data_IF_506775057039
#
_entry.id   IF_506775057039
#
_cell.length_a   1.000
_cell.length_b   1.000
_cell.length_c   1.000
_cell.angle_alpha   90.00
_cell.angle_beta   90.00
_cell.angle_gamma   90.00
#
_symmetry.space_group_name_H-M   'P 1'
#
loop_
_entity.id
_entity.type
_entity.pdbx_description
1 polymer ?
#
# COMPACT_ATOMS: atom_id res chain seq x y z
N UNK A 1 12.12 -10.14 -0.04
CA UNK A 1 12.38 -9.06 -0.67
C UNK A 1 13.48 -9.97 -2.40
N UNK A 2 14.05 -10.65 -1.71
CA UNK A 2 14.26 -12.09 -2.26
C UNK A 2 13.23 -12.84 -3.32
N UNK A 3 12.27 -13.15 -3.29
CA UNK A 3 10.56 -13.08 -3.40
C UNK A 3 10.76 -12.33 -4.74
N UNK A 4 10.34 -10.81 -3.93
CA UNK A 4 10.50 -9.78 -5.27
C UNK A 4 11.33 -9.69 -6.28
N UNK A 5 12.56 -9.96 -5.83
CA UNK A 5 13.29 -10.06 -6.85
C UNK A 5 13.20 -11.39 -8.09
N UNK A 6 13.19 -12.25 -7.34
CA UNK A 6 13.03 -13.70 -8.35
C UNK A 6 11.70 -13.40 -9.15
N UNK A 7 10.70 -12.45 -9.23
CA UNK A 7 9.38 -12.29 -9.87
C UNK A 7 9.10 -10.94 -10.55
N UNK A 8 10.36 -10.23 -10.31
CA UNK A 8 10.47 -9.11 -10.96
C UNK A 8 10.33 -9.21 -12.31
N UNK A 9 10.83 -9.91 -12.87
CA UNK A 9 11.17 -9.95 -14.43
C UNK A 9 9.97 -10.86 -15.15
N UNK A 10 9.23 -11.55 -14.45
CA UNK A 10 7.75 -12.40 -15.10
C UNK A 10 7.13 -11.34 -14.96
N UNK A 11 6.51 -11.76 -15.72
CA UNK A 11 5.06 -11.05 -16.11
C UNK A 11 4.00 -11.32 -14.79
N UNK A 12 4.23 -12.56 -14.27
CA UNK A 12 2.55 -12.50 -13.74
C UNK A 12 3.38 -14.02 -12.48
N UNK A 13 2.90 -13.85 -11.38
CA UNK A 13 3.65 -14.60 -9.93
C UNK A 13 2.75 -16.19 -10.35
N UNK A 14 3.57 -17.31 -10.62
CA UNK A 14 2.54 -18.72 -10.54
C UNK A 14 1.91 -19.21 -8.94
N UNK A 15 0.96 -19.93 -9.78
CA UNK A 15 0.39 -20.34 -8.77
C UNK A 15 0.99 -20.60 -7.22
N UNK A 16 2.02 -21.69 -7.51
CA UNK A 16 2.97 -22.21 -6.64
C UNK A 16 3.76 -20.74 -5.87
N UNK A 17 4.11 -19.86 -6.09
CA UNK A 17 4.40 -18.37 -5.87
C UNK A 17 3.26 -18.11 -4.93
N UNK A 18 2.21 -17.86 -5.70
CA UNK A 18 0.94 -17.57 -5.06
C UNK A 18 0.86 -17.95 -4.13
N UNK A 19 0.57 -19.05 -3.70
CA UNK A 19 0.05 -19.92 -2.72
C UNK A 19 1.32 -19.47 -1.21
N UNK A 20 3.14 -19.92 -1.59
CA UNK A 20 3.49 -19.56 -0.43
C UNK A 20 3.67 -18.11 -0.27
N UNK A 21 3.71 -17.32 -1.32
CA UNK A 21 3.40 -15.60 -0.50
C UNK A 21 2.45 -15.43 0.08
N UNK A 22 1.20 -15.67 -0.27
CA UNK A 22 -0.03 -15.79 0.99
C UNK A 22 0.23 -16.51 2.41
N UNK A 23 0.73 -17.10 2.37
CA UNK A 23 1.41 -18.14 3.66
C UNK A 23 2.08 -17.31 4.07
N UNK A 24 3.06 -16.81 3.51
CA UNK A 24 4.50 -15.25 4.38
C UNK A 24 3.57 -14.57 4.65
N UNK A 25 2.36 -13.83 3.72
CA UNK A 25 2.17 -12.63 4.38
C UNK A 25 1.23 -13.05 5.70
N UNK A 26 0.42 -13.73 5.81
CA UNK A 26 -0.31 -13.91 7.28
C UNK A 26 0.91 -14.38 8.29
N UNK A 27 1.86 -14.82 7.93
CA UNK A 27 2.96 -15.08 9.37
C UNK A 27 3.37 -13.60 9.22
N UNK A 28 3.77 -12.88 8.44
CA UNK A 28 4.22 -11.30 8.81
C UNK A 28 2.76 -10.68 9.35
N UNK A 29 1.77 -10.69 9.01
CA UNK A 29 0.38 -9.77 9.86
C UNK A 29 0.51 -9.52 11.07
N UNK A 30 0.56 -11.66 11.46
CA UNK A 30 0.48 -12.19 12.62
C UNK A 30 1.86 -11.17 13.63
N UNK A 31 3.48 -11.56 13.00
CA UNK A 31 4.05 -10.17 13.82
C UNK A 31 3.46 -9.30 14.05
N UNK A 32 3.20 -8.38 13.25
CA UNK A 32 3.01 -7.14 13.33
C UNK A 32 2.08 -7.20 14.24
N UNK A 33 0.72 -7.96 14.36
CA UNK A 33 -0.48 -7.59 15.14
C UNK A 33 0.33 -7.79 16.29
N UNK A 34 0.91 -8.84 16.79
CA UNK A 34 2.23 -9.11 17.83
C UNK A 34 2.22 -8.16 18.66
N UNK A 35 3.45 -7.05 17.75
CA UNK A 35 4.46 -6.48 17.99
C UNK A 35 3.45 -5.38 18.19
N UNK A 36 2.12 -4.73 18.16
CA UNK A 36 0.94 -3.80 18.03
C UNK A 36 0.69 -4.08 19.34
N UNK A 37 0.04 -5.41 19.45
CA UNK A 37 -0.54 -5.71 21.37
C UNK A 37 0.64 -5.00 22.18
N UNK A 38 2.31 -5.53 21.59
CA UNK A 38 3.12 -5.63 23.15
C UNK A 38 3.17 -4.08 23.25
N UNK A 39 2.78 -3.17 22.23
CA UNK A 39 2.89 -1.48 22.77
C UNK A 39 1.46 -1.01 23.34
N UNK A 40 0.51 -1.45 22.72
CA UNK A 40 -0.57 -0.51 22.52
C UNK A 40 -1.19 -0.43 24.15
N UNK A 41 -2.04 0.53 24.59
CA UNK A 41 -1.89 0.91 26.23
C UNK A 41 -0.84 1.41 26.74
N UNK A 42 -0.24 3.05 25.80
CA UNK A 42 0.69 2.94 26.05
C UNK A 42 1.75 2.44 26.73
N UNK A 43 2.81 1.79 26.51
CA UNK A 43 3.92 1.13 26.85
C UNK A 43 5.17 1.72 26.38
N UNK A 44 5.74 2.86 27.35
CA UNK A 44 6.68 3.76 26.63
C UNK A 44 8.51 2.70 26.59
N UNK A 45 7.94 2.04 27.89
CA UNK A 45 9.48 0.59 27.57
C UNK A 45 9.22 -0.10 26.42
N UNK A 46 8.69 -0.55 25.98
CA UNK A 46 8.45 -1.43 24.90
C UNK A 46 8.75 -0.95 23.43
N UNK A 47 8.30 0.24 23.61
CA UNK A 47 8.11 1.32 22.34
C UNK A 47 9.52 1.89 22.04
N UNK A 48 10.34 1.90 23.21
CA UNK A 48 11.15 2.66 23.19
C UNK A 48 12.74 1.73 22.59
N UNK A 49 12.47 0.62 23.36
CA UNK A 49 13.15 -0.59 22.82
C UNK A 49 13.28 -1.02 21.41
N UNK A 50 11.86 -1.38 20.73
CA UNK A 50 11.62 -1.12 19.65
C UNK A 50 12.43 -0.32 18.68
N UNK A 51 11.89 1.53 18.83
CA UNK A 51 12.74 2.19 18.40
C UNK A 51 13.91 2.35 18.22
N UNK A 52 14.71 1.56 19.60
CA UNK A 52 16.43 1.25 19.39
C UNK A 52 16.90 0.38 18.30
N UNK A 53 15.77 -0.75 18.04
CA UNK A 53 15.84 -1.92 17.56
C UNK A 53 16.36 -1.51 15.85
N UNK A 54 16.27 -2.50 15.36
CA UNK A 54 16.03 -2.54 13.82
C UNK A 54 14.79 -2.48 12.78
N UNK A 55 13.80 -2.24 13.96
CA UNK A 55 12.39 -2.04 13.78
C UNK A 55 12.46 -1.07 11.76
N UNK A 56 13.23 -0.20 12.02
CA UNK A 56 13.12 0.98 10.83
C UNK A 56 13.50 0.24 9.94
N UNK A 57 14.76 -0.30 9.80
CA UNK A 57 15.25 -0.91 8.70
C UNK A 57 14.16 -1.82 7.98
N UNK A 58 13.49 -2.51 8.94
CA UNK A 58 12.15 -3.64 8.69
C UNK A 58 11.34 -2.51 7.60
N UNK A 59 10.61 -1.65 8.27
CA UNK A 59 9.88 -0.53 7.76
C UNK A 59 10.01 -0.10 6.04
N UNK A 60 11.26 0.30 6.04
CA UNK A 60 11.96 0.98 5.26
C UNK A 60 11.82 -0.31 4.46
N UNK A 61 12.42 -1.98 4.31
CA UNK A 61 12.37 -2.87 3.11
C UNK A 61 10.76 -2.97 3.22
N UNK A 62 9.96 -2.97 4.10
CA UNK A 62 8.81 -3.12 3.42
C UNK A 62 8.20 -1.86 2.41
N UNK A 63 8.37 -0.70 3.08
CA UNK A 63 7.61 0.46 1.79
C UNK A 63 8.35 0.21 0.67
N UNK A 64 9.45 -0.51 0.70
CA UNK A 64 10.37 -0.75 -1.18
C UNK A 64 8.85 -2.05 -1.62
N UNK A 65 8.19 -3.46 -0.70
CA UNK A 65 7.81 -4.01 -0.98
C UNK A 65 6.32 -3.99 -1.71
N UNK A 66 5.83 -2.79 -0.63
CA UNK A 66 4.90 -2.07 -1.07
C UNK A 66 4.55 -1.14 -1.97
N UNK A 67 5.50 -0.87 -2.39
CA UNK A 67 5.81 0.31 -3.78
C UNK A 67 5.57 -0.55 -4.78
N UNK A 68 6.51 -1.95 -5.09
CA UNK A 68 6.98 -2.51 -6.05
C UNK A 68 6.01 -3.48 -6.41
N UNK A 69 5.57 -4.34 -5.21
CA UNK A 69 4.65 -5.20 -5.75
C UNK A 69 3.43 -4.73 -5.89
N UNK A 70 2.54 -3.56 -5.22
CA UNK A 70 1.66 -3.18 -5.17
C UNK A 70 1.37 -2.89 -6.94
N UNK A 71 2.64 -2.04 -7.27
CA UNK A 71 2.51 -1.79 -8.87
C UNK A 71 2.63 -3.38 -10.00
N UNK A 72 3.45 -4.11 -8.86
CA UNK A 72 3.03 -5.49 -10.32
C UNK A 72 1.69 -6.36 -10.37
N UNK A 73 1.03 -6.11 -9.23
CA UNK A 73 0.17 -7.21 -9.04
C UNK A 73 -1.33 -6.42 -9.35
N UNK A 74 -1.23 -4.84 -9.45
CA UNK A 74 -2.71 -4.91 -10.10
C UNK A 74 -2.64 -4.74 -11.62
N UNK A 75 -1.82 -4.94 -12.33
CA UNK A 75 -1.79 -5.13 -13.95
C UNK A 75 -2.26 -6.27 -14.21
N UNK A 76 -2.80 -7.22 -13.44
CA UNK A 76 -3.14 -8.24 -14.01
C UNK A 76 -4.49 -8.84 -13.33
N UNK A 77 -5.65 -8.79 -13.78
CA UNK A 77 -6.81 -9.10 -12.63
C UNK A 77 -6.68 -10.70 -12.40
N UNK A 78 -5.93 -11.28 -12.66
CA UNK A 78 -6.03 -12.86 -12.20
C UNK A 78 -5.17 -13.16 -10.61
N UNK A 79 -4.79 -11.91 -9.97
CA UNK A 79 -3.56 -11.30 -9.11
C UNK A 79 -4.22 -10.40 -8.09
N UNK A 80 -5.55 -10.01 -8.07
CA UNK A 80 -6.51 -9.20 -7.21
C UNK A 80 -6.36 -10.12 -6.18
N UNK A 81 -6.59 -11.01 -5.82
CA UNK A 81 -6.79 -11.91 -4.65
C UNK A 81 -5.21 -11.64 -3.40
N UNK A 82 -4.24 -11.82 -4.44
CA UNK A 82 -3.30 -11.66 -3.46
C UNK A 82 -2.82 -10.44 -3.43
N UNK A 83 -3.30 -9.20 -4.42
CA UNK A 83 -3.14 -8.15 -4.41
C UNK A 83 -4.34 -7.51 -2.82
N UNK A 84 -4.97 -7.79 -2.50
CA UNK A 84 -5.87 -7.78 -1.89
C UNK A 84 -5.21 -8.14 -0.33
N UNK A 85 -4.61 -9.31 -0.25
CA UNK A 85 -3.97 -9.82 1.09
C UNK A 85 -3.17 -9.23 1.10
N UNK A 86 -2.22 -8.50 0.51
CA UNK A 86 -1.02 -7.70 0.37
C UNK A 86 -1.73 -6.57 1.09
N UNK A 87 -2.80 -5.52 0.39
CA UNK A 87 -2.97 -4.34 0.97
C UNK A 87 -3.33 -4.65 2.50
N UNK A 88 -3.68 -5.81 3.03
CA UNK A 88 -4.03 -5.86 4.19
C UNK A 88 -3.06 -6.13 4.91
N UNK A 89 -1.83 -7.08 4.51
CA UNK A 89 -0.14 -6.35 5.35
C UNK A 89 0.09 -5.00 5.16
N UNK A 90 -0.02 -4.24 4.63
CA UNK A 90 0.05 -2.98 4.98
C UNK A 90 -0.75 -2.26 5.60
N UNK A 91 -1.59 -2.35 5.64
CA UNK A 91 -2.52 -1.93 6.70
C UNK A 91 -2.15 -2.10 8.31
N UNK A 92 -1.78 -3.72 8.28
CA UNK A 92 -1.40 -4.03 9.96
C UNK A 92 -0.25 -3.14 10.18
N UNK A 93 0.62 -3.26 9.34
CA UNK A 93 2.19 -2.57 9.50
C UNK A 93 2.07 -0.68 9.69
N UNK A 94 0.93 -0.08 9.30
CA UNK A 94 0.61 1.06 9.29
C UNK A 94 0.02 1.25 10.90
N UNK A 95 -0.68 0.39 10.93
CA UNK A 95 -1.55 0.01 12.54
C UNK A 95 -0.40 0.38 13.80
N UNK A 96 0.87 -0.81 13.78
CA UNK A 96 1.61 -0.90 14.32
C UNK A 96 2.41 0.47 14.66
N UNK A 97 2.99 0.74 13.33
CA UNK A 97 3.62 2.35 13.01
C UNK A 97 2.63 3.65 13.70
N UNK A 98 1.12 3.55 13.59
CA UNK A 98 0.74 4.38 14.71
C UNK A 98 0.52 3.83 16.27
N UNK A 99 0.55 3.19 16.25
CA UNK A 99 0.85 2.18 17.71
C UNK A 99 2.13 3.24 18.36
N UNK A 100 3.20 3.36 17.62
CA UNK A 100 4.30 3.08 18.15
C UNK A 100 4.24 4.75 18.52
N UNK A 101 3.17 5.63 18.17
CA UNK A 101 3.22 7.11 18.37
C UNK A 101 1.96 7.41 19.34
N UNK A 102 1.48 6.39 19.98
CA UNK A 102 0.73 6.32 21.16
C UNK A 102 1.16 6.84 22.10
N UNK A 103 1.06 8.36 22.73
CA UNK A 103 1.28 9.08 23.95
C UNK A 103 2.83 9.84 23.60
N UNK A 104 3.01 9.89 22.02
CA UNK A 104 4.04 10.59 21.74
C UNK A 104 4.05 12.25 22.09
N UNK A 105 5.50 12.64 22.19
CA UNK A 105 5.54 14.28 22.87
C UNK A 105 5.98 14.99 21.60
N UNK A 106 5.45 16.39 22.05
CA UNK A 106 6.03 17.42 20.72
C UNK A 106 7.75 17.26 21.06
N UNK A 107 8.67 16.69 19.34
CA UNK A 107 9.77 16.69 19.05
C UNK A 107 10.29 15.03 20.38
N UNK A 108 9.37 14.30 20.47
CA UNK A 108 9.81 12.74 20.90
C UNK A 108 10.68 12.23 19.99
N UNK A 109 11.83 10.95 20.34
CA UNK A 109 12.86 10.33 19.56
C UNK A 109 12.07 9.76 18.56
N UNK A 110 10.84 9.00 18.73
CA UNK A 110 9.90 8.06 18.45
C UNK A 110 9.84 8.84 16.93
N UNK A 111 8.52 10.21 17.17
CA UNK A 111 8.49 10.77 15.95
C UNK A 111 9.44 11.38 15.23
N UNK A 112 10.59 11.63 15.42
CA UNK A 112 11.32 12.14 14.72
C UNK A 112 11.79 10.53 13.92
N UNK A 113 12.21 9.74 14.61
CA UNK A 113 12.47 8.59 13.79
C UNK A 113 11.63 7.89 12.64
N UNK A 114 10.03 8.52 13.01
CA UNK A 114 9.31 8.12 11.67
C UNK A 114 9.16 8.99 10.54
N UNK A 115 9.46 9.92 10.93
CA UNK A 115 9.66 11.29 9.73
C UNK A 115 11.05 10.62 9.37
N UNK A 116 11.89 10.75 9.72
CA UNK A 116 13.43 9.77 9.02
C UNK A 116 13.27 8.94 8.27
N UNK A 117 12.59 7.69 9.06
CA UNK A 117 12.41 6.34 7.65
C UNK A 117 11.34 6.63 7.00
N UNK A 118 10.15 7.66 6.70
CA UNK A 118 9.24 8.53 5.47
C UNK A 118 10.53 9.04 4.52
N UNK A 119 11.58 10.16 5.26
CA UNK A 119 12.14 10.73 4.15
C UNK A 119 13.28 9.89 2.99
N UNK A 120 13.81 8.73 4.06
CA UNK A 120 14.76 7.68 3.26
C UNK A 120 14.12 6.63 2.40
N UNK A 121 12.39 6.82 3.38
CA UNK A 121 11.97 6.02 1.83
C UNK A 121 10.88 6.84 1.05
N UNK A 122 11.19 7.59 0.96
CA UNK A 122 10.14 8.77 0.36
C UNK A 122 9.50 8.37 -1.19
N UNK A 123 10.69 7.76 -2.02
CA UNK A 123 10.44 7.80 -3.51
C UNK A 123 9.32 6.55 -3.52
N UNK A 124 8.92 5.41 -2.62
CA UNK A 124 8.53 4.33 -2.33
C UNK A 124 7.27 4.73 -1.71
N UNK A 125 6.76 5.54 -0.72
CA UNK A 125 6.00 6.67 -0.10
C UNK A 125 5.28 7.33 -1.13
N UNK A 126 5.49 8.25 -1.85
CA UNK A 126 5.58 8.54 -3.19
C UNK A 126 4.58 7.61 -3.77
N UNK A 127 4.92 6.67 -4.59
CA UNK A 127 4.00 5.40 -5.29
C UNK A 127 3.40 5.05 -4.88
N UNK A 128 3.36 4.84 -2.83
CA UNK A 128 1.97 4.03 -2.36
C UNK A 128 0.94 5.17 -2.64
N UNK A 129 1.15 6.51 -1.90
CA UNK A 129 0.04 7.43 -2.37
C UNK A 129 -0.20 7.63 -3.63
N UNK A 130 0.33 7.47 -4.59
CA UNK A 130 -0.46 8.18 -6.25
C UNK A 130 -0.83 6.67 -6.75
N UNK A 131 -0.70 5.36 -5.97
CA UNK A 131 -1.62 4.45 -6.15
C UNK A 131 -3.18 4.20 -6.14
N UNK A 132 -3.17 4.79 -4.29
CA UNK A 132 -4.05 5.05 -3.66
C UNK A 132 -5.02 6.71 -4.58
N UNK A 133 -4.16 7.16 -4.51
CA UNK A 133 -4.88 8.80 -5.23
C UNK A 133 -5.57 8.43 -6.42
N UNK A 134 -5.21 7.29 -7.39
CA UNK A 134 -5.62 6.94 -8.78
C UNK A 134 -7.17 6.65 -8.45
N UNK A 135 -7.23 5.90 -7.40
CA UNK A 135 -8.93 5.41 -7.34
C UNK A 135 -9.52 5.60 -6.60
N UNK A 136 -8.74 6.89 -5.78
CA UNK A 136 -9.80 7.31 -5.12
C UNK A 136 -10.48 8.72 -5.96
N UNK A 137 -10.07 8.95 -6.98
CA UNK A 137 -10.08 10.03 -7.89
C UNK A 137 -11.46 9.50 -9.11
N UNK A 138 -10.95 8.01 -9.51
CA UNK A 138 -11.75 6.95 -10.10
C UNK A 138 -13.08 7.26 -9.94
N UNK A 139 -13.36 6.92 -8.49
CA UNK A 139 -15.02 7.35 -7.88
C UNK A 139 -15.53 8.51 -7.84
N UNK A 140 -15.10 9.54 -8.22
CA UNK A 140 -15.49 11.08 -8.61
C UNK A 140 -15.86 11.37 -9.85
N UNK A 141 -14.67 10.15 -11.10
CA UNK A 141 -14.72 10.90 -12.31
C UNK A 141 -16.42 9.45 -12.96
N UNK A 142 -16.52 8.27 -12.41
CA UNK A 142 -17.58 7.45 -12.62
C UNK A 142 -19.02 8.51 -11.86
N UNK A 143 -18.55 8.77 -11.25
CA UNK A 143 -19.87 9.52 -10.65
C UNK A 143 -20.68 10.90 -11.34
N UNK A 144 -19.58 11.38 -12.22
CA UNK A 144 -19.80 12.60 -13.06
C UNK A 144 -20.71 12.60 -14.09
N UNK A 145 -21.47 13.32 -14.57
CA UNK A 145 -22.52 13.91 -15.29
C UNK A 145 -21.98 13.39 -16.51
N UNK A 146 -20.43 13.85 -17.30
CA UNK A 146 -19.78 13.67 -17.85
C UNK A 146 -19.59 12.70 -18.87
N UNK A 147 -19.51 11.17 -17.50
CA UNK A 147 -19.07 9.68 -18.00
C UNK A 147 -20.54 9.03 -17.79
N UNK A 148 -21.89 9.98 -17.34
CA UNK A 148 -23.17 8.82 -17.42
C UNK A 148 -23.98 9.54 -18.66
N UNK A 149 -23.14 11.03 -19.11
CA UNK A 149 -23.59 11.32 -20.86
C UNK A 149 -22.80 10.31 -21.82
N UNK A 150 -21.62 9.80 -21.86
CA UNK A 150 -21.53 8.49 -22.68
C UNK A 150 -21.98 6.94 -22.28
N UNK A 151 -22.52 6.81 -21.10
CA UNK A 151 -23.64 5.73 -21.13
C UNK A 151 -25.19 5.43 -21.85
N UNK A 152 -25.11 6.19 -23.22
CA UNK A 152 -26.44 6.94 -23.88
C UNK A 152 -27.25 5.54 -24.03
N UNK A 153 -26.86 4.00 -23.59
CA UNK A 153 -28.08 2.94 -23.43
C UNK A 153 -27.62 2.27 -22.18
N UNK A 154 -27.28 3.01 -21.28
CA UNK A 154 -27.36 2.56 -19.34
C UNK A 154 -26.99 0.82 -19.97
N UNK A 155 -25.66 0.36 -20.16
CA UNK A 155 -25.71 -0.78 -20.50
C UNK A 155 -24.34 -1.01 -19.27
N UNK A 156 -23.83 0.29 -18.79
CA UNK A 156 -22.45 0.24 -18.13
C UNK A 156 -21.55 0.22 -18.68
N UNK A 157 -21.45 -0.01 -19.77
CA UNK A 157 -19.95 0.03 -20.58
C UNK A 157 -19.58 1.15 -21.05
N UNK A 158 -18.60 1.28 -20.77
CA UNK A 158 -17.46 2.22 -22.06
C UNK A 158 -16.27 2.18 -22.79
N UNK A 159 -16.18 2.11 -23.83
CA UNK A 159 -15.33 1.92 -24.30
C UNK A 159 -13.52 2.57 -23.86
N UNK A 160 -12.73 1.47 -24.25
CA UNK A 160 -11.72 2.28 -23.88
C UNK A 160 -10.87 3.98 -24.65
N UNK A 161 -11.93 3.64 -25.73
CA UNK A 161 -11.69 5.32 -26.09
C UNK A 161 -12.21 6.49 -25.84
N UNK A 162 -13.45 5.99 -25.72
CA UNK A 162 -14.57 7.04 -24.31
C UNK A 162 -13.66 7.07 -23.09
N UNK A 163 -13.42 6.19 -22.29
CA UNK A 163 -12.96 5.94 -21.29
C UNK A 163 -11.57 7.37 -21.18
N UNK A 164 -10.51 7.03 -22.52
CA UNK A 164 -9.86 8.04 -22.43
C UNK A 164 -9.70 9.33 -22.54
N UNK A 165 -11.22 9.82 -23.27
CA UNK A 165 -11.60 11.14 -23.72
C UNK A 165 -11.59 12.04 -22.72
N UNK A 166 -12.47 10.75 -21.75
CA UNK A 166 -13.21 11.35 -20.48
C UNK A 166 -12.15 12.01 -19.73
N UNK A 167 -11.42 11.13 -19.18
CA UNK A 167 -10.00 11.32 -18.13
C UNK A 167 -9.58 12.29 -19.03
N UNK A 168 -8.93 12.67 -19.96
CA UNK A 168 -8.37 14.03 -20.51
C UNK A 168 -8.96 14.89 -20.47
N UNK A 169 -10.06 15.28 -20.74
CA UNK A 169 -11.34 16.30 -20.50
C UNK A 169 -11.18 16.82 -19.59
N UNK A 170 -11.20 15.94 -18.54
CA UNK A 170 -11.03 16.04 -17.04
C UNK A 170 -9.80 16.65 -16.08
N UNK A 171 -9.03 16.95 -16.83
CA UNK A 171 -7.54 17.10 -16.33
C UNK A 171 -7.04 16.29 -15.12
N UNK A 172 -7.87 15.04 -14.89
CA UNK A 172 -7.80 14.61 -13.47
C UNK A 172 -6.37 13.58 -13.49
N UNK A 173 -6.03 13.47 -14.52
CA UNK A 173 -4.84 13.01 -14.71
C UNK A 173 -3.44 13.59 -15.60
N UNK A 174 -1.88 13.87 -15.38
CA UNK A 174 -1.16 13.87 -16.33
C UNK A 174 -0.93 12.97 -17.34
N UNK A 175 -1.20 12.82 -18.53
CA UNK A 175 -0.54 12.09 -19.25
C UNK A 175 1.10 11.83 -19.87
#
# INVERSE_FOLDING_TARGET
MDFYWHYSSKEVIDEGGKEYFLRAIQVCSQVFNTLTESIQGPCVGNQMTLANSRLWDAINGFFFLFAHMMEKLYKNSTQLELLREFLNLQKDMIVLMLSMLEGNVLNGPIGKQMVDALVESQQCVEMILKFSDMFLKLKDLTTSQAFQDFDTNRDGWISPKEFQRAMESQKMYTV
#
